data_IF_483990436826
#
_entry.id   IF_483990436826
#
_cell.length_a   1.000
_cell.length_b   1.000
_cell.length_c   1.000
_cell.angle_alpha   90.00
_cell.angle_beta   90.00
_cell.angle_gamma   90.00
#
_symmetry.space_group_name_H-M   'P 1'
#
loop_
_entity.id
_entity.type
_entity.pdbx_description
1 polymer ?
#
# COMPACT_ATOMS: atom_id res chain seq x y z
N UNK A 1 -6.90 -25.27 12.14
CA UNK A 1 -6.49 -25.02 11.04
C UNK A 1 -5.71 -23.55 11.52
N UNK A 2 -4.96 -23.70 11.97
CA UNK A 2 -3.37 -22.65 12.61
C UNK A 2 -2.68 -21.87 11.52
N UNK A 3 -3.77 -20.95 11.21
CA UNK A 3 -2.94 -19.85 10.13
C UNK A 3 -2.07 -19.61 10.78
N UNK A 4 -0.92 -19.74 10.38
CA UNK A 4 0.53 -19.01 10.67
C UNK A 4 0.69 -17.73 9.77
N UNK A 5 0.46 -16.43 10.53
CA UNK A 5 0.32 -15.77 9.54
C UNK A 5 2.59 -15.46 9.59
N UNK A 6 2.63 -14.91 8.18
CA UNK A 6 3.59 -14.70 8.14
C UNK A 6 4.36 -13.99 8.67
N UNK A 7 5.81 -13.81 9.56
CA UNK A 7 6.29 -13.41 10.24
C UNK A 7 6.86 -11.78 9.54
N UNK A 8 5.81 -10.19 10.22
CA UNK A 8 5.95 -9.25 9.46
C UNK A 8 7.92 -8.89 9.51
N UNK A 9 8.18 -8.55 8.85
CA UNK A 9 9.74 -8.07 8.51
C UNK A 9 10.10 -6.74 8.28
N UNK A 10 9.24 -6.11 7.78
CA UNK A 10 9.23 -4.82 7.24
C UNK A 10 8.17 -3.49 9.01
N UNK A 11 6.99 -4.29 8.67
CA UNK A 11 6.04 -3.50 9.43
C UNK A 11 5.93 -4.04 10.89
N UNK A 12 5.64 -3.45 11.95
CA UNK A 12 5.78 -4.06 13.11
C UNK A 12 4.26 -4.51 13.27
N UNK A 13 4.31 -5.98 13.89
CA UNK A 13 3.75 -6.71 14.04
C UNK A 13 2.12 -6.40 15.04
N UNK A 14 2.63 -4.88 16.13
CA UNK A 14 1.69 -4.59 16.95
C UNK A 14 0.92 -3.37 16.01
N UNK A 15 1.72 -3.20 15.05
CA UNK A 15 0.90 -1.57 14.16
C UNK A 15 -0.70 -1.33 14.61
N UNK A 16 -1.21 -0.16 14.97
CA UNK A 16 -2.38 0.31 15.13
C UNK A 16 -2.29 0.87 13.78
N UNK A 17 -3.10 0.83 12.60
CA UNK A 17 -3.46 2.11 11.53
C UNK A 17 -4.94 3.35 12.16
N UNK A 18 -4.23 3.85 13.49
CA UNK A 18 -5.72 4.82 13.50
C UNK A 18 -5.58 6.45 13.28
N UNK A 19 -4.17 6.31 12.33
CA UNK A 19 -3.88 7.77 11.76
C UNK A 19 -2.95 7.40 10.45
N UNK A 20 -2.68 8.46 9.37
CA UNK A 20 -2.27 8.39 8.48
C UNK A 20 -0.51 8.27 9.14
N UNK A 21 -0.50 9.47 10.10
CA UNK A 21 0.57 9.79 10.51
C UNK A 21 1.97 7.86 10.85
N UNK A 22 0.28 6.87 11.67
CA UNK A 22 1.27 5.80 11.55
C UNK A 22 1.80 5.22 11.18
N UNK A 23 1.73 5.25 9.50
CA UNK A 23 2.00 4.75 8.58
C UNK A 23 3.38 5.34 7.30
N UNK A 24 2.69 6.78 7.95
CA UNK A 24 3.99 7.69 7.44
C UNK A 24 5.07 7.19 6.97
N UNK A 25 5.96 6.73 8.37
CA UNK A 25 7.46 6.49 8.11
C UNK A 25 7.66 5.23 7.58
N UNK A 26 6.59 4.53 7.84
CA UNK A 26 7.53 3.40 6.33
C UNK A 26 6.95 3.48 5.23
N UNK A 27 6.33 4.41 4.56
CA UNK A 27 6.07 5.38 3.33
C UNK A 27 7.26 6.13 2.98
N UNK A 28 7.77 6.88 4.21
CA UNK A 28 9.10 7.99 3.73
C UNK A 28 10.07 6.92 3.38
N UNK A 29 10.40 6.11 4.47
CA UNK A 29 11.54 4.82 4.63
C UNK A 29 11.59 4.55 2.86
N UNK A 30 10.57 4.06 2.43
CA UNK A 30 10.29 3.68 1.23
C UNK A 30 10.42 4.30 -0.06
N UNK A 31 10.23 5.67 -0.07
CA UNK A 31 9.87 6.69 -1.09
C UNK A 31 12.14 6.83 -0.39
N UNK A 32 12.41 6.88 0.53
CA UNK A 32 13.96 8.07 0.52
C UNK A 32 15.12 6.81 0.27
N UNK A 33 14.71 5.24 0.51
CA UNK A 33 15.43 4.32 0.12
C UNK A 33 15.99 4.44 -0.63
N UNK A 34 17.57 4.47 -0.83
CA UNK A 34 18.80 4.01 -1.84
C UNK A 34 18.18 3.08 -2.42
N UNK A 35 18.04 2.39 -3.63
CA UNK A 35 18.32 1.22 -4.49
C UNK A 35 19.48 1.08 -5.40
N UNK A 36 20.67 0.48 -5.07
CA UNK A 36 21.97 0.48 -5.77
C UNK A 36 22.14 -0.79 -6.19
N UNK A 37 21.59 -2.06 -5.72
CA UNK A 37 21.61 -3.26 -6.58
C UNK A 37 20.17 -4.03 -6.82
N UNK A 38 20.25 -5.11 -7.65
CA UNK A 38 19.02 -5.52 -7.63
C UNK A 38 18.42 -6.61 -6.39
N UNK A 39 19.87 -6.85 -5.38
CA UNK A 39 19.60 -7.42 -4.49
C UNK A 39 18.69 -6.63 -3.15
N UNK A 40 18.93 -5.11 -3.47
CA UNK A 40 17.69 -4.12 -2.60
C UNK A 40 17.04 -3.42 -3.12
N UNK A 41 16.46 -3.99 -4.76
CA UNK A 41 15.61 -3.91 -4.97
C UNK A 41 14.46 -4.87 -5.01
N UNK A 42 14.81 -5.94 -4.80
CA UNK A 42 13.68 -6.81 -4.28
C UNK A 42 13.86 -7.12 -2.97
N UNK A 43 14.92 -6.61 -2.11
CA UNK A 43 14.33 -6.33 -0.39
C UNK A 43 12.99 -5.20 -0.40
N UNK A 44 13.15 -4.35 -1.10
CA UNK A 44 12.35 -2.85 -1.43
C UNK A 44 11.18 -3.12 -1.68
N UNK A 45 10.95 -4.09 -3.17
CA UNK A 45 9.44 -4.91 -3.49
C UNK A 45 8.84 -5.47 -2.39
N UNK A 46 9.90 -6.59 -1.57
CA UNK A 46 9.26 -7.08 -0.67
C UNK A 46 8.54 -6.59 0.73
N UNK A 47 9.62 -4.94 1.05
CA UNK A 47 8.99 -4.01 2.19
C UNK A 47 8.08 -3.78 1.82
N UNK A 48 7.80 -3.20 0.17
CA UNK A 48 6.58 -2.07 -0.10
C UNK A 48 4.82 -3.48 -0.16
N UNK A 49 5.45 -4.74 -0.73
CA UNK A 49 4.33 -5.49 -1.09
C UNK A 49 3.83 -5.90 0.70
N UNK A 50 4.97 -6.24 1.20
CA UNK A 50 4.46 -6.07 2.96
C UNK A 50 3.59 -5.13 3.54
N UNK A 51 3.79 -4.03 3.03
CA UNK A 51 2.68 -2.71 3.72
C UNK A 51 2.09 -2.54 3.13
N UNK A 52 1.65 -2.54 1.86
CA UNK A 52 0.05 -2.33 1.47
C UNK A 52 -0.68 -3.94 1.50
N UNK A 53 0.14 -5.00 1.67
CA UNK A 53 -1.04 -6.36 2.24
C UNK A 53 -1.32 -5.85 3.38
N UNK A 54 -0.48 -5.13 4.74
CA UNK A 54 -0.88 -4.60 6.33
C UNK A 54 -2.04 -3.43 6.02
N UNK A 55 -2.05 -2.77 4.91
CA UNK A 55 -2.92 -2.07 4.52
C UNK A 55 -4.20 -2.21 4.66
N UNK A 56 -4.44 -3.57 3.26
CA UNK A 56 -5.32 -3.73 2.97
C UNK A 56 -6.48 -4.79 3.98
N UNK A 57 -5.28 -5.33 4.30
CA UNK A 57 -5.94 -6.18 5.76
C UNK A 57 -6.60 -5.52 6.73
N UNK A 58 -6.27 -4.27 7.05
CA UNK A 58 -6.81 -3.07 7.99
C UNK A 58 -8.37 -3.37 7.37
N UNK A 59 -8.01 -2.66 6.15
CA UNK A 59 -9.03 -1.67 5.51
C UNK A 59 -10.93 -2.99 4.95
N UNK A 60 -9.69 -4.04 4.76
CA UNK A 60 -10.96 -5.23 5.17
C UNK A 60 -11.76 -5.39 6.10
N UNK A 61 -10.56 -5.72 7.23
CA UNK A 61 -11.18 -6.02 8.40
C UNK A 61 -12.11 -4.99 8.98
N UNK A 62 -12.09 -3.54 8.45
CA UNK A 62 -12.94 -2.09 8.79
C UNK A 62 -14.21 -2.39 7.84
N UNK A 63 -14.11 -2.45 6.87
CA UNK A 63 -15.47 -2.85 5.81
C UNK A 63 -15.95 -4.13 6.59
N UNK A 64 -15.43 -5.47 6.81
CA UNK A 64 -16.14 -6.69 7.36
C UNK A 64 -16.91 -6.11 8.63
N UNK A 65 -16.15 -5.51 9.56
CA UNK A 65 -16.85 -5.07 10.79
C UNK A 65 -17.81 -4.29 10.68
N UNK A 66 -17.86 -3.27 9.77
CA UNK A 66 -19.08 -2.55 9.80
C UNK A 66 -20.24 -2.82 8.82
N UNK A 67 -20.22 -4.33 8.01
CA UNK A 67 -21.21 -4.80 7.14
C UNK A 67 -21.51 -5.72 8.11
N UNK A 68 -21.16 -6.54 9.13
CA UNK A 68 -21.78 -7.39 10.25
C UNK A 68 -22.97 -6.31 11.04
N UNK A 69 -22.27 -5.14 11.50
CA UNK A 69 -22.76 -4.46 12.23
C UNK A 69 -23.20 -3.08 12.09
N UNK A 70 -23.73 -3.03 11.26
CA UNK A 70 -24.06 -1.42 10.05
C UNK A 70 -25.16 -0.66 11.21
N UNK A 71 -25.16 -1.23 12.60
CA UNK A 71 -26.15 -0.08 13.73
C UNK A 71 -25.19 0.74 14.11
N UNK A 72 -23.53 -0.08 14.19
CA UNK A 72 -22.58 0.53 14.94
C UNK A 72 -21.99 1.55 14.62
N UNK A 73 -22.38 2.63 15.06
CA UNK A 73 -22.07 3.88 14.24
C UNK A 73 -20.38 3.76 14.44
N UNK A 74 -19.39 3.42 15.51
CA UNK A 74 -18.32 3.52 15.58
C UNK A 74 -17.33 2.42 14.27
N UNK A 75 -18.19 1.50 13.98
CA UNK A 75 -17.30 0.54 12.71
C UNK A 75 -17.39 1.50 11.36
N UNK A 76 -18.75 2.35 11.46
CA UNK A 76 -18.81 3.00 10.06
C UNK A 76 -17.50 4.28 10.32
N UNK A 77 -17.66 4.88 10.98
CA UNK A 77 -16.78 5.79 11.27
C UNK A 77 -15.56 5.51 11.32
N UNK A 78 -15.03 4.68 11.67
CA UNK A 78 -13.50 3.74 11.87
C UNK A 78 -13.68 3.75 10.02
N UNK A 79 -14.27 2.64 9.26
CA UNK A 79 -14.14 2.76 7.88
C UNK A 79 -14.47 4.40 7.37
N UNK A 80 -15.53 4.94 7.44
CA UNK A 80 -15.13 6.10 6.84
C UNK A 80 -13.81 6.97 6.97
N UNK A 81 -13.87 6.71 8.41
CA UNK A 81 -12.35 7.32 8.68
C UNK A 81 -11.36 6.71 8.21
N UNK A 82 -10.93 6.10 7.56
CA UNK A 82 -10.01 5.41 6.65
C UNK A 82 -9.88 5.69 5.19
N UNK A 83 -11.56 5.78 4.48
CA UNK A 83 -11.43 5.97 3.26
C UNK A 83 -11.83 7.37 3.01
N UNK A 84 -11.56 8.22 4.05
CA UNK A 84 -12.08 9.74 3.44
C UNK A 84 -10.49 10.62 4.50
N UNK A 85 -9.87 10.42 5.14
CA UNK A 85 -8.55 10.55 5.86
C UNK A 85 -7.01 9.75 5.61
N UNK A 86 -7.74 8.24 5.41
CA UNK A 86 -6.25 8.14 5.17
C UNK A 86 -5.81 7.50 3.50
N UNK A 87 -6.81 6.90 3.16
CA UNK A 87 -6.40 6.65 1.42
C UNK A 87 -6.03 7.64 0.73
N UNK A 88 -6.78 8.93 0.06
CA UNK A 88 -6.77 10.10 -0.33
C UNK A 88 -5.27 10.12 -0.08
N UNK A 89 -4.23 9.84 1.18
CA UNK A 89 -3.41 10.36 1.59
C UNK A 89 -2.09 9.23 1.03
N UNK A 90 -2.37 7.95 0.66
CA UNK A 90 -1.89 6.79 0.79
C UNK A 90 -1.88 6.84 -0.78
N UNK A 91 -2.72 7.56 -1.72
CA UNK A 91 -3.07 6.97 -2.83
C UNK A 91 -1.80 8.17 -3.73
N UNK A 92 -1.07 9.24 -3.24
CA UNK A 92 0.09 10.02 -4.19
C UNK A 92 1.00 9.45 -3.18
N UNK A 93 1.61 8.82 -2.15
CA UNK A 93 2.37 7.81 -1.74
C UNK A 93 2.56 6.28 -2.79
N UNK A 94 1.49 5.73 -3.22
CA UNK A 94 1.79 4.86 -4.00
C UNK A 94 1.90 5.19 -5.29
N UNK A 95 1.63 6.33 -5.40
CA UNK A 95 2.14 6.59 -7.13
C UNK A 95 3.64 7.08 -7.11
N UNK A 96 4.11 8.06 -6.36
CA UNK A 96 5.79 8.12 -6.21
C UNK A 96 6.67 6.86 -5.98
N UNK A 97 5.83 5.73 -5.02
CA UNK A 97 6.94 4.75 -5.04
C UNK A 97 6.56 3.73 -6.08
N UNK A 98 5.40 3.90 -7.02
CA UNK A 98 5.42 3.56 -8.42
C UNK A 98 6.18 4.06 -8.96
N UNK A 99 6.47 5.37 -9.32
CA UNK A 99 6.95 5.92 -10.47
C UNK A 99 8.68 5.64 -9.96
N UNK A 100 8.81 5.81 -8.87
CA UNK A 100 10.27 5.31 -8.39
C UNK A 100 11.01 3.88 -8.94
N UNK A 101 10.01 2.59 -8.80
CA UNK A 101 9.81 1.39 -8.99
C UNK A 101 10.50 1.67 -10.64
N UNK A 102 9.24 2.07 -11.32
CA UNK A 102 9.63 2.54 -13.12
C UNK A 102 10.96 2.92 -13.44
N UNK A 103 11.43 3.88 -12.55
CA UNK A 103 12.83 5.22 -12.82
C UNK A 103 14.41 3.76 -12.14
N UNK A 104 13.50 3.14 -11.83
CA UNK A 104 14.75 2.02 -11.43
C UNK A 104 15.52 1.75 -12.51
N UNK A 105 16.94 1.55 -12.49
CA UNK A 105 18.04 1.10 -13.72
C UNK A 105 17.76 -0.10 -13.21
N UNK A 106 18.10 -0.86 -11.94
CA UNK A 106 18.05 -2.47 -11.85
C UNK A 106 16.52 -3.35 -11.99
N UNK A 107 15.82 -2.46 -13.06
CA UNK A 107 14.48 -3.26 -12.97
C UNK A 107 14.73 -4.27 -14.32
N UNK A 108 15.43 -3.68 -15.26
CA UNK A 108 15.93 -4.25 -16.39
C UNK A 108 16.35 -6.04 -16.21
N UNK A 109 17.30 -6.16 -14.73
CA UNK A 109 17.54 -7.54 -14.47
C UNK A 109 16.34 -8.21 -13.65
N UNK A 110 15.07 -7.43 -13.06
CA UNK A 110 14.20 -8.09 -12.49
C UNK A 110 13.21 -8.52 -14.07
N UNK A 111 13.35 -7.88 -14.99
CA UNK A 111 12.26 -7.93 -16.18
C UNK A 111 12.79 -9.18 -16.83
N UNK A 112 13.97 -9.82 -16.40
CA UNK A 112 13.90 -11.37 -17.38
C UNK A 112 13.30 -12.57 -16.60
N UNK A 113 12.70 -12.38 -15.31
CA UNK A 113 11.56 -13.28 -14.75
C UNK A 113 10.24 -13.36 -14.94
N UNK A 114 10.02 -13.80 -15.80
CA UNK A 114 8.55 -13.53 -16.36
C UNK A 114 7.50 -13.33 -14.78
N UNK A 115 8.03 -13.47 -13.90
CA UNK A 115 6.85 -12.85 -12.79
C UNK A 115 6.77 -11.62 -12.57
N UNK A 116 8.05 -10.92 -12.67
CA UNK A 116 8.04 -9.69 -12.26
C UNK A 116 7.60 -8.91 -13.41
N UNK A 117 7.98 -9.19 -15.08
CA UNK A 117 7.30 -8.73 -16.02
C UNK A 117 5.86 -8.30 -15.95
N UNK A 118 5.17 -9.41 -15.48
CA UNK A 118 3.44 -9.06 -15.27
C UNK A 118 3.39 -7.93 -14.02
N UNK A 119 3.77 -8.04 -12.90
CA UNK A 119 4.34 -7.01 -11.88
C UNK A 119 4.69 -5.83 -12.72
N UNK A 120 5.56 -5.63 -13.33
CA UNK A 120 5.38 -4.12 -13.53
C UNK A 120 4.58 -3.73 -15.10
N UNK A 121 4.03 -4.40 -15.64
CA UNK A 121 2.95 -4.32 -16.53
C UNK A 121 1.76 -3.50 -15.47
N UNK A 122 1.21 -4.02 -14.54
CA UNK A 122 0.31 -4.20 -13.62
C UNK A 122 1.14 -2.52 -13.49
N UNK A 123 1.54 -2.61 -12.46
CA UNK A 123 2.30 -1.07 -12.16
C UNK A 123 2.00 0.31 -12.94
N UNK A 124 2.88 -0.16 -14.20
CA UNK A 124 2.82 0.73 -15.32
C UNK A 124 1.17 1.07 -16.26
N UNK A 125 0.28 0.16 -15.92
CA UNK A 125 -1.04 0.62 -16.17
C UNK A 125 -1.35 1.37 -14.88
N UNK A 126 -1.29 1.30 -13.75
CA UNK A 126 -1.85 2.07 -12.79
C UNK A 126 -1.21 3.28 -12.44
N UNK A 127 0.30 3.16 -13.07
CA UNK A 127 0.68 4.61 -13.08
C UNK A 127 -0.10 5.46 -14.35
N UNK A 128 -0.46 4.49 -15.38
CA UNK A 128 -1.61 5.79 -16.74
C UNK A 128 -2.88 6.32 -16.17
N UNK A 129 -3.14 4.79 -14.91
CA UNK A 129 -4.68 5.11 -14.81
C UNK A 129 -4.90 6.40 -13.51
N UNK A 130 -3.46 6.51 -12.74
CA UNK A 130 -3.78 7.22 -11.73
C UNK A 130 -3.84 8.94 -12.29
N UNK A 131 -4.68 9.38 -11.73
CA UNK A 131 -5.62 10.92 -12.67
C UNK A 131 -5.42 11.21 -10.50
N UNK A 132 -4.40 12.56 -9.94
CA UNK A 132 -4.14 13.22 -9.11
C UNK A 132 -5.91 13.79 -8.60
N UNK A 133 -6.37 14.30 -9.97
CA UNK A 133 -7.95 14.94 -9.89
C UNK A 133 -9.16 13.90 -9.38
N UNK A 134 -8.70 12.76 -9.18
CA UNK A 134 -9.84 11.89 -9.00
C UNK A 134 -9.60 11.30 -7.81
N UNK A 135 -8.61 11.86 -6.92
CA UNK A 135 -8.53 11.57 -5.28
C UNK A 135 -9.49 12.49 -4.66
N UNK A 136 -9.65 13.39 -4.92
CA UNK A 136 -10.51 14.15 -4.19
C UNK A 136 -11.89 13.87 -4.96
N UNK A 137 -12.64 13.21 -5.28
CA UNK A 137 -13.89 12.83 -5.88
C UNK A 137 -13.66 11.58 -5.20
N UNK A 138 -13.36 10.32 -5.44
CA UNK A 138 -13.17 9.43 -4.54
C UNK A 138 -13.19 9.42 -3.18
N UNK A 139 -12.20 10.64 -2.58
CA UNK A 139 -12.68 10.90 -1.10
C UNK A 139 -14.45 11.84 -0.96
N UNK A 140 -14.28 12.28 -1.87
CA UNK A 140 -16.06 13.08 -1.89
C UNK A 140 -17.17 11.47 -2.34
N UNK A 141 -17.17 10.83 -2.69
CA UNK A 141 -18.27 9.63 -3.13
C UNK A 141 -18.08 8.36 -2.03
N UNK A 142 -17.43 8.92 -1.07
CA UNK A 142 -17.15 7.42 -0.46
C UNK A 142 -17.96 7.84 0.67
#
# INVERSE_FOLDING_TARGET
MTYSKNARSFVDDHLTIDSFESVENYLNDLLNRKINSPAELKTWLKDKSELEAVLEEDMAWRYIRMSIDTRNEDYSKAYNFFVSEIQPKLAPFDDQLNKKLMSCVNKADLEKDNAYQIYFRGVQTQLELYREENISIQSYLS
#
